data_IF_233375396363
#
_entry.id   IF_233375396363
#
_cell.length_a   1.000
_cell.length_b   1.000
_cell.length_c   1.000
_cell.angle_alpha   90.00
_cell.angle_beta   90.00
_cell.angle_gamma   90.00
#
_symmetry.space_group_name_H-M   'P 1'
#
loop_
_entity.id
_entity.type
_entity.pdbx_description
1 polymer ?
#
# COMPACT_ATOMS: atom_id res chain seq x y z
N UNK A 1 -6.13 -15.84 -6.60
CA UNK A 1 -7.38 -15.99 -5.61
C UNK A 1 -8.40 -15.05 -5.93
N UNK A 2 -9.68 -15.21 -6.23
CA UNK A 2 -10.97 -14.54 -6.49
C UNK A 2 -11.34 -13.40 -5.44
N UNK A 3 -11.21 -12.03 -5.69
CA UNK A 3 -11.28 -11.33 -4.55
C UNK A 3 -12.85 -11.38 -4.32
N UNK A 4 -12.60 -12.02 -2.75
CA UNK A 4 -14.05 -11.46 -2.08
C UNK A 4 -14.68 -10.27 -1.97
N UNK A 5 -15.62 -10.23 -2.46
CA UNK A 5 -16.50 -8.76 -3.26
C UNK A 5 -17.46 -8.45 -2.02
N UNK A 6 -17.71 -7.85 -0.86
CA UNK A 6 -19.11 -7.58 -0.42
C UNK A 6 -18.81 -6.06 -0.36
N UNK A 7 -20.14 -5.52 0.66
CA UNK A 7 -20.42 -4.12 1.03
C UNK A 7 -19.42 -3.96 1.94
N UNK A 8 -18.82 -2.52 1.86
CA UNK A 8 -18.31 -2.17 3.57
C UNK A 8 -16.33 -2.38 2.86
N UNK A 9 -16.01 -3.51 1.82
CA UNK A 9 -15.01 -3.42 1.22
C UNK A 9 -14.27 -3.09 0.95
N UNK A 10 -12.97 -2.57 1.78
CA UNK A 10 -11.97 -1.86 1.06
C UNK A 10 -10.78 -1.93 -0.26
N UNK A 11 -10.65 -1.36 -0.92
CA UNK A 11 -10.13 -1.72 -2.25
C UNK A 11 -9.72 -0.19 -2.93
N UNK A 12 -8.10 -0.37 -3.66
CA UNK A 12 -7.55 0.43 -4.53
C UNK A 12 -7.76 0.26 -5.62
N UNK A 13 -7.80 1.01 -6.99
CA UNK A 13 -7.56 1.18 -7.91
C UNK A 13 -6.89 2.28 -8.61
N UNK A 14 -5.72 2.00 -9.60
CA UNK A 14 -4.97 2.99 -10.00
C UNK A 14 -4.13 4.36 -8.52
N UNK A 15 -3.88 3.76 -8.01
CA UNK A 15 -3.45 4.58 -6.79
C UNK A 15 -4.48 5.23 -5.91
N UNK A 16 -6.02 4.89 -5.87
CA UNK A 16 -7.00 5.50 -5.58
C UNK A 16 -7.60 4.52 -4.85
N UNK A 17 -7.79 4.59 -3.53
CA UNK A 17 -8.64 3.73 -2.51
C UNK A 17 -10.16 4.26 -2.53
N UNK A 18 -10.92 3.03 -1.98
CA UNK A 18 -12.49 3.30 -2.36
C UNK A 18 -13.15 2.43 -1.49
N UNK A 19 -14.19 2.46 -1.04
CA UNK A 19 -14.98 1.43 -0.41
C UNK A 19 -16.23 1.21 -1.37
N UNK A 20 -16.54 -0.16 -1.41
CA UNK A 20 -17.81 -0.93 -2.34
C UNK A 20 -18.85 -0.25 -1.32
N UNK A 21 -19.90 0.06 -2.20
CA UNK A 21 -20.98 0.79 -1.49
C UNK A 21 -22.13 -0.26 -2.30
N UNK A 22 -22.26 -0.33 -3.50
CA UNK A 22 -23.11 -1.55 -4.37
C UNK A 22 -22.39 -2.50 -4.94
N UNK A 23 -23.35 -3.41 -5.20
CA UNK A 23 -22.74 -4.88 -5.94
C UNK A 23 -24.33 -5.39 -6.38
N UNK A 24 -24.17 -5.18 -7.70
CA UNK A 24 -25.43 -5.60 -8.73
C UNK A 24 -25.29 -5.16 -9.49
N UNK A 25 -26.86 -5.47 -10.44
CA UNK A 25 -27.05 -5.03 -11.95
C UNK A 25 -27.06 -3.59 -11.87
N UNK A 26 -27.26 -2.93 -12.70
CA UNK A 26 -27.71 -1.78 -13.39
C UNK A 26 -28.57 -1.63 -14.27
N UNK A 27 -29.92 -0.89 -14.51
CA UNK A 27 -30.39 -0.57 -15.25
C UNK A 27 -30.22 0.38 -16.83
N UNK A 28 -30.63 -0.95 -17.56
CA UNK A 28 -30.23 -0.59 -19.20
C UNK A 28 -28.54 -0.56 -19.75
N UNK A 29 -27.84 -1.55 -18.27
CA UNK A 29 -26.61 -2.05 -18.74
C UNK A 29 -26.84 -3.69 -18.79
N UNK A 30 -25.79 -4.35 -19.24
CA UNK A 30 -25.47 -6.05 -19.33
C UNK A 30 -24.80 -5.90 -17.93
N UNK A 31 -24.96 -7.27 -17.05
CA UNK A 31 -23.97 -7.99 -15.91
C UNK A 31 -23.91 -7.44 -14.80
N UNK A 32 -23.19 -7.97 -13.77
CA UNK A 32 -23.07 -6.48 -12.76
C UNK A 32 -21.86 -5.74 -12.63
N UNK A 33 -22.18 -5.05 -11.61
CA UNK A 33 -21.55 -3.76 -11.23
C UNK A 33 -21.26 -3.48 -9.80
N UNK A 34 -20.12 -2.96 -9.67
CA UNK A 34 -19.51 -2.24 -8.29
C UNK A 34 -19.85 -1.14 -8.33
N UNK A 35 -20.60 -0.93 -7.27
CA UNK A 35 -20.66 0.91 -6.98
C UNK A 35 -19.55 0.98 -5.91
N UNK A 36 -18.84 2.24 -6.13
CA UNK A 36 -17.73 2.68 -5.39
C UNK A 36 -17.36 4.04 -5.15
N UNK A 37 -17.32 3.88 -3.37
CA UNK A 37 -17.33 5.58 -3.12
C UNK A 37 -15.90 5.66 -2.90
N UNK A 38 -15.39 6.60 -3.32
CA UNK A 38 -13.76 6.85 -3.90
C UNK A 38 -13.70 7.83 -2.00
N UNK A 39 -11.98 7.78 -1.50
CA UNK A 39 -11.73 8.40 -0.36
C UNK A 39 -11.38 9.99 -0.87
N UNK A 40 -11.30 9.99 -1.99
CA UNK A 40 -10.98 11.15 -2.94
C UNK A 40 -12.57 12.23 -3.66
N UNK A 41 -12.88 12.24 -3.13
CA UNK A 41 -14.80 13.10 -3.54
C UNK A 41 -14.43 13.21 -4.99
N UNK A 42 -13.51 14.18 -5.79
CA UNK A 42 -13.29 14.65 -6.88
C UNK A 42 -13.00 13.63 -7.93
N UNK A 43 -12.07 11.90 -7.15
CA UNK A 43 -12.28 11.29 -8.26
C UNK A 43 -13.45 10.51 -9.31
N UNK A 44 -14.41 10.44 -8.83
CA UNK A 44 -15.63 10.01 -9.53
C UNK A 44 -16.75 10.50 -10.25
N UNK A 45 -17.73 9.99 -10.84
CA UNK A 45 -18.40 10.63 -11.51
C UNK A 45 -20.06 11.09 -11.28
N UNK A 46 -20.55 10.43 -10.00
CA UNK A 46 -21.71 10.50 -9.92
C UNK A 46 -21.48 10.56 -7.81
N UNK A 47 -22.73 10.27 -7.64
CA UNK A 47 -23.36 10.38 -5.88
C UNK A 47 -24.00 8.75 -5.55
N UNK A 48 -23.85 7.86 -6.40
CA UNK A 48 -24.52 6.35 -6.33
C UNK A 48 -25.84 6.87 -7.22
N UNK A 49 -25.40 7.61 -8.19
CA UNK A 49 -26.94 7.57 -9.24
C UNK A 49 -26.05 7.09 -11.07
N UNK A 50 -27.48 6.46 -10.93
CA UNK A 50 -27.10 6.13 -12.76
C UNK A 50 -28.44 6.58 -13.32
N UNK A 51 -28.59 7.41 -14.21
CA UNK A 51 -30.01 7.84 -15.15
C UNK A 51 -31.13 7.84 -14.25
N UNK A 52 -30.71 8.95 -13.54
CA UNK A 52 -32.11 9.27 -12.06
C UNK A 52 -31.90 8.13 -11.42
N UNK A 53 -32.06 6.84 -11.13
CA UNK A 53 -32.30 5.89 -10.83
C UNK A 53 -30.90 6.15 -9.22
N UNK A 54 -31.24 5.95 -8.41
CA UNK A 54 -30.08 6.37 -6.78
C UNK A 54 -30.13 4.74 -6.80
N UNK A 55 -28.70 3.81 -6.90
CA UNK A 55 -28.25 3.05 -6.35
C UNK A 55 -27.79 2.59 -4.93
N UNK A 56 -27.21 3.59 -4.78
CA UNK A 56 -26.35 3.39 -2.94
C UNK A 56 -25.89 5.28 -2.78
N UNK A 57 -25.92 5.41 -1.29
CA UNK A 57 -25.48 6.56 -1.14
C UNK A 57 -24.54 6.74 -0.67
N UNK A 58 -23.75 7.64 -0.84
CA UNK A 58 -22.39 8.00 -0.37
C UNK A 58 -22.20 8.70 1.17
N UNK A 59 -20.91 8.34 1.60
CA UNK A 59 -20.87 9.37 3.29
C UNK A 59 -20.51 10.61 3.07
N UNK A 60 -19.97 10.76 1.67
CA UNK A 60 -18.98 12.09 1.31
C UNK A 60 -20.26 12.35 0.43
N UNK A 61 -20.61 13.40 0.42
CA UNK A 61 -22.40 13.86 -0.20
C UNK A 61 -21.65 15.06 -1.52
N UNK A 62 -20.41 14.69 -1.71
CA UNK A 62 -19.79 15.13 -3.37
C UNK A 62 -20.43 14.98 -4.57
N UNK A 63 -20.81 15.34 -5.48
CA UNK A 63 -21.26 14.94 -6.60
C UNK A 63 -20.93 14.20 -7.20
N UNK A 64 -19.86 13.85 -7.14
CA UNK A 64 -18.10 13.18 -7.85
C UNK A 64 -17.81 11.95 -6.95
N UNK A 65 -18.25 11.75 -5.48
CA UNK A 65 -17.86 10.67 -5.18
C UNK A 65 -17.48 9.38 -5.28
N UNK A 66 -18.41 9.04 -6.41
CA UNK A 66 -18.67 7.63 -6.70
C UNK A 66 -18.78 7.12 -8.11
N UNK A 67 -18.45 6.13 -8.16
CA UNK A 67 -17.96 5.66 -9.75
C UNK A 67 -18.70 4.06 -9.74
N UNK A 68 -19.35 3.38 -10.96
CA UNK A 68 -19.55 2.00 -11.00
C UNK A 68 -18.55 1.68 -12.35
N UNK A 69 -17.76 0.24 -11.96
CA UNK A 69 -17.02 -0.22 -12.01
C UNK A 69 -16.72 -1.60 -12.27
N UNK A 70 -16.37 -2.53 -13.12
CA UNK A 70 -16.49 -4.23 -13.49
C UNK A 70 -15.64 -4.82 -12.38
N UNK A 71 -16.95 -5.72 -11.69
CA UNK A 71 -16.14 -6.76 -11.07
C UNK A 71 -14.98 -7.14 -11.59
N UNK A 72 -14.74 -7.23 -12.92
CA UNK A 72 -13.69 -8.01 -13.78
C UNK A 72 -12.19 -7.17 -13.53
N UNK A 73 -12.65 -5.70 -13.31
CA UNK A 73 -11.51 -4.75 -12.77
C UNK A 73 -10.57 -5.26 -11.95
N UNK A 74 -9.26 -5.56 -12.19
CA UNK A 74 -8.31 -5.98 -11.00
C UNK A 74 -8.13 -4.75 -10.17
N UNK A 75 -7.98 -4.91 -8.81
CA UNK A 75 -8.15 -3.99 -7.79
C UNK A 75 -6.36 -3.86 -7.77
N UNK A 76 -5.72 -3.29 -7.17
CA UNK A 76 -4.21 -3.13 -6.98
C UNK A 76 -3.99 -3.76 -5.90
N UNK A 77 -2.25 -4.49 -5.86
CA UNK A 77 -2.13 -5.37 -4.97
C UNK A 77 -1.80 -4.97 -3.59
N UNK A 78 -2.72 -5.47 -2.63
CA UNK A 78 -2.56 -5.07 -1.27
C UNK A 78 -0.96 -4.95 -0.79
N UNK A 79 -0.61 -4.00 0.60
CA UNK A 79 1.33 -4.10 0.97
C UNK A 79 0.92 -4.76 2.37
N UNK A 80 1.84 -5.55 2.95
CA UNK A 80 1.54 -5.29 4.25
C UNK A 80 2.48 -4.19 4.84
N UNK A 81 2.90 -4.14 6.10
CA UNK A 81 3.07 -2.68 6.82
C UNK A 81 4.66 -2.99 5.99
N UNK A 82 5.47 -3.59 6.49
CA UNK A 82 6.65 -3.75 5.98
C UNK A 82 7.35 -3.35 4.62
N UNK A 83 6.17 -4.31 3.49
CA UNK A 83 6.42 -3.63 2.07
C UNK A 83 6.23 -1.98 2.39
N UNK A 84 4.63 -1.02 2.88
CA UNK A 84 4.73 0.57 2.79
C UNK A 84 5.66 0.94 3.46
N UNK A 85 6.48 0.31 4.90
CA UNK A 85 7.19 1.18 5.21
C UNK A 85 8.38 1.14 4.10
N UNK A 86 9.21 0.10 3.40
CA UNK A 86 9.95 0.24 2.48
C UNK A 86 9.62 1.14 1.27
N UNK A 87 8.75 0.59 1.02
CA UNK A 87 8.24 1.62 -0.21
C UNK A 87 8.22 3.29 -0.25
N UNK A 88 8.00 3.20 0.84
CA UNK A 88 7.99 5.24 1.38
C UNK A 88 9.62 5.85 2.18
N UNK A 89 10.11 4.94 2.51
CA UNK A 89 10.87 5.38 3.43
C UNK A 89 12.46 5.20 2.20
N UNK A 90 12.32 3.67 1.89
CA UNK A 90 13.58 3.44 0.99
C UNK A 90 13.69 4.31 0.25
N UNK A 91 12.59 4.67 -0.59
CA UNK A 91 12.87 5.21 -1.87
C UNK A 91 13.09 6.55 -1.78
N UNK A 92 12.84 7.51 -0.18
CA UNK A 92 12.73 8.81 0.04
C UNK A 92 14.45 8.95 -0.01
N UNK A 93 14.94 7.96 1.10
CA UNK A 93 16.43 8.00 1.37
C UNK A 93 17.04 7.17 0.07
N UNK A 94 16.52 7.04 -1.21
CA UNK A 94 17.46 6.64 -2.31
C UNK A 94 17.50 7.78 -3.29
N UNK A 95 16.55 8.93 -3.21
CA UNK A 95 16.55 10.22 -4.01
C UNK A 95 17.42 11.69 -3.29
N UNK A 96 17.24 11.41 -1.80
CA UNK A 96 18.29 12.07 -0.93
C UNK A 96 19.74 11.82 -1.27
N UNK A 97 20.48 10.67 -1.24
CA UNK A 97 21.30 10.07 -1.80
C UNK A 97 22.00 10.35 -3.19
N UNK A 98 20.61 10.53 -4.47
CA UNK A 98 20.93 11.12 -5.94
C UNK A 98 21.47 12.59 -6.02
N UNK A 99 21.28 13.33 -4.75
CA UNK A 99 21.94 14.52 -4.86
C UNK A 99 23.64 15.01 -4.31
N UNK A 100 23.92 13.66 -4.73
CA UNK A 100 25.79 13.24 -4.56
C UNK A 100 25.94 13.72 -6.19
N UNK A 101 26.22 14.88 -6.63
CA UNK A 101 26.96 15.01 -8.07
C UNK A 101 27.77 14.26 -9.03
N UNK A 102 28.10 13.65 -7.88
CA UNK A 102 29.16 12.24 -8.29
C UNK A 102 28.70 10.99 -8.67
N UNK A 103 27.44 10.85 -8.46
CA UNK A 103 26.71 9.76 -8.84
C UNK A 103 25.89 9.67 -10.16
N UNK A 104 26.59 9.23 -11.14
CA UNK A 104 25.71 8.92 -12.23
C UNK A 104 25.33 7.74 -12.31
N UNK A 105 23.25 7.71 -12.54
CA UNK A 105 22.45 6.01 -12.15
C UNK A 105 21.55 6.06 -13.71
N UNK A 106 22.60 4.97 -14.59
CA UNK A 106 21.42 4.64 -15.55
C UNK A 106 20.97 4.14 -15.49
N UNK A 107 19.67 4.21 -15.61
CA UNK A 107 18.23 3.10 -15.07
C UNK A 107 18.21 2.33 -16.98
N UNK A 108 18.50 1.49 -17.41
CA UNK A 108 18.11 0.33 -18.59
C UNK A 108 17.26 0.12 -18.73
N UNK A 109 16.25 0.19 -19.02
CA UNK A 109 14.51 -0.58 -19.00
C UNK A 109 14.74 -1.47 -20.11
N UNK A 110 15.10 -2.43 -20.13
CA UNK A 110 15.22 -3.29 -20.83
C UNK A 110 15.02 -5.09 -20.07
N UNK A 111 14.42 -5.97 -20.84
CA UNK A 111 14.21 -7.37 -19.86
C UNK A 111 15.54 -8.10 -20.31
N UNK A 112 16.03 -9.02 -19.44
CA UNK A 112 17.12 -9.44 -19.33
C UNK A 112 17.35 -10.88 -20.91
N UNK A 113 18.33 -10.27 -21.29
CA UNK A 113 18.94 -11.31 -22.23
C UNK A 113 20.27 -12.16 -21.52
N UNK A 114 20.19 -13.17 -21.48
CA UNK A 114 21.06 -14.16 -20.67
C UNK A 114 22.40 -13.83 -21.46
N UNK A 115 23.36 -12.92 -21.24
CA UNK A 115 24.83 -12.98 -21.11
C UNK A 115 25.48 -13.12 -19.93
N UNK A 116 26.75 -13.86 -19.98
CA UNK A 116 27.63 -13.72 -18.67
C UNK A 116 28.17 -13.04 -18.77
N UNK A 117 27.62 -11.50 -18.08
CA UNK A 117 28.67 -10.23 -18.36
C UNK A 117 29.99 -10.09 -17.32
N UNK A 118 30.90 -9.85 -17.24
CA UNK A 118 31.56 -9.73 -16.57
C UNK A 118 31.32 -9.04 -15.40
N UNK A 119 31.73 -9.26 -13.91
CA UNK A 119 31.34 -8.66 -12.73
C UNK A 119 31.57 -7.08 -12.92
N UNK A 120 30.92 -6.28 -12.86
CA UNK A 120 31.31 -4.62 -13.24
C UNK A 120 32.22 -3.92 -11.85
N UNK A 121 33.58 -3.73 -11.58
CA UNK A 121 33.45 -3.86 -10.51
C UNK A 121 33.91 -1.94 -10.41
N UNK A 122 33.41 -1.34 -9.33
CA UNK A 122 33.39 0.01 -9.18
C UNK A 122 34.30 0.02 -7.79
N UNK A 123 35.58 1.05 -7.88
CA UNK A 123 36.53 1.40 -7.25
C UNK A 123 36.56 0.28 -6.59
N UNK A 124 37.12 -1.30 -7.32
CA UNK A 124 37.93 -2.50 -7.08
C UNK A 124 36.51 -3.46 -6.50
N UNK A 125 35.27 -2.81 -5.90
CA UNK A 125 34.07 -3.82 -5.17
C UNK A 125 33.59 -4.32 -6.81
N UNK A 126 33.18 -5.43 -6.57
CA UNK A 126 31.68 -5.80 -7.32
C UNK A 126 30.40 -5.09 -7.05
N UNK A 127 30.00 -4.65 -8.02
CA UNK A 127 28.60 -3.72 -8.08
C UNK A 127 27.30 -4.61 -7.01
N UNK A 128 27.42 -6.20 -7.22
CA UNK A 128 26.45 -6.70 -6.40
C UNK A 128 26.85 -6.02 -4.68
N UNK A 129 27.91 -6.02 -3.85
CA UNK A 129 28.67 -5.48 -3.07
C UNK A 129 28.23 -4.34 -2.57
N UNK A 130 28.40 -3.44 -3.32
CA UNK A 130 27.52 -2.02 -2.83
C UNK A 130 26.54 -1.99 -2.72
N UNK A 131 25.46 -2.67 -3.88
CA UNK A 131 24.09 -2.56 -3.39
C UNK A 131 23.62 -3.32 -2.24
N UNK A 132 24.78 -4.72 -1.68
CA UNK A 132 23.93 -4.66 -0.52
C UNK A 132 24.53 -4.21 0.79
N UNK A 133 25.24 -3.53 0.40
CA UNK A 133 25.93 -2.36 1.39
C UNK A 133 25.04 -1.16 1.65
N UNK A 134 24.54 -0.69 0.77
CA UNK A 134 22.92 -0.15 -0.12
C UNK A 134 21.86 -0.40 0.78
N UNK A 135 21.47 -1.29 0.47
CA UNK A 135 20.33 -1.87 1.56
C UNK A 135 20.92 -2.14 2.93
N UNK A 136 21.67 -2.58 3.30
CA UNK A 136 21.89 -2.36 5.30
C UNK A 136 21.73 -1.07 5.54
N UNK A 137 22.30 -0.26 4.46
CA UNK A 137 22.34 0.98 5.50
C UNK A 137 21.03 1.90 5.54
N UNK A 138 20.12 1.87 4.48
CA UNK A 138 18.45 1.57 4.51
C UNK A 138 17.80 0.92 5.21
N UNK A 139 17.88 -0.24 5.62
CA UNK A 139 17.22 -0.91 6.55
C UNK A 139 17.72 0.01 8.07
N UNK A 140 18.83 -0.26 8.50
CA UNK A 140 19.64 0.78 9.70
C UNK A 140 18.70 1.91 9.92
N UNK A 141 18.40 2.63 9.02
CA UNK A 141 17.91 4.00 9.06
C UNK A 141 16.32 3.81 9.07
N UNK A 142 16.00 2.55 8.47
CA UNK A 142 14.24 2.24 9.12
C UNK A 142 14.30 2.04 10.77
N UNK A 143 15.31 1.54 11.24
CA UNK A 143 15.49 1.12 12.50
C UNK A 143 15.39 2.29 13.46
N UNK A 144 15.81 3.89 12.99
CA UNK A 144 15.85 5.33 13.98
C UNK A 144 14.46 5.79 13.65
N UNK A 145 13.57 5.03 12.86
CA UNK A 145 12.61 5.78 12.67
C UNK A 145 11.94 6.19 13.65
N UNK A 146 11.14 7.08 14.43
CA UNK A 146 10.40 7.54 15.40
C UNK A 146 9.09 7.64 15.19
N UNK A 147 9.00 8.73 14.37
CA UNK A 147 7.47 9.05 13.33
C UNK A 147 7.06 8.19 12.06
N UNK A 148 6.31 7.68 12.25
CA UNK A 148 5.86 6.93 10.72
C UNK A 148 4.43 7.40 10.60
N UNK A 149 4.52 7.33 8.97
CA UNK A 149 3.75 8.16 8.39
C UNK A 149 3.18 7.29 6.89
N UNK A 150 2.18 6.01 6.77
CA UNK A 150 1.70 5.19 6.36
C UNK A 150 0.49 5.28 5.80
N UNK A 151 0.01 6.59 6.24
CA UNK A 151 -1.46 6.88 5.28
C UNK A 151 -1.66 6.53 3.44
N UNK A 152 -2.92 6.30 3.50
CA UNK A 152 -3.05 5.83 1.81
C UNK A 152 -1.88 4.79 1.39
N UNK A 153 -1.59 4.14 2.06
CA UNK A 153 -0.45 3.23 1.09
C UNK A 153 -0.97 1.61 0.52
N UNK A 154 -2.69 1.84 0.60
CA UNK A 154 -2.57 0.58 0.35
C UNK A 154 -2.79 -0.70 1.33
N UNK A 155 -2.45 -0.63 2.41
CA UNK A 155 -1.94 -1.55 3.82
C UNK A 155 -3.30 -2.18 3.57
N UNK A 156 -3.32 -3.51 3.90
CA UNK A 156 -4.05 -4.23 4.04
C UNK A 156 -2.96 -5.68 5.14
N UNK A 157 -3.09 -5.69 5.98
CA UNK A 157 -3.18 -7.03 7.03
C UNK A 157 -3.70 -8.57 6.67
N UNK A 158 -2.83 -9.23 5.80
CA UNK A 158 -2.93 -10.82 6.39
C UNK A 158 -2.81 -11.27 7.68
N UNK A 159 -1.99 -11.04 8.41
CA UNK A 159 -1.04 -11.15 10.01
C UNK A 159 -1.99 -10.53 11.01
N UNK A 160 -3.17 -9.79 11.13
CA UNK A 160 -3.92 -9.92 11.87
C UNK A 160 -5.58 -10.82 11.33
N UNK A 161 -5.84 -11.25 10.30
CA UNK A 161 -6.28 -12.79 10.20
C UNK A 161 -6.04 -13.91 11.13
N UNK A 162 -6.38 -14.52 11.82
CA UNK A 162 -6.42 -15.59 12.92
C UNK A 162 -5.55 -16.65 12.42
N UNK A 163 -5.73 -17.96 12.87
CA UNK A 163 -4.73 -19.10 13.44
C UNK A 163 -4.53 -19.31 11.38
N UNK A 164 -3.32 -19.10 11.05
CA UNK A 164 -3.14 -19.93 10.37
C UNK A 164 -2.37 -18.99 8.92
N UNK A 165 -2.70 -17.96 9.08
CA UNK A 165 -2.33 -16.57 8.06
C UNK A 165 -0.93 -16.08 8.21
N UNK A 166 -0.66 -16.33 9.62
CA UNK A 166 1.09 -16.00 9.80
C UNK A 166 2.35 -16.93 9.41
N UNK A 167 3.28 -16.64 8.97
CA UNK A 167 4.31 -17.83 8.22
C UNK A 167 4.64 -17.34 9.47
N UNK A 168 5.75 -18.36 10.16
CA UNK A 168 6.45 -17.98 11.60
C UNK A 168 7.37 -17.26 11.28
N UNK A 169 7.74 -16.50 10.35
CA UNK A 169 8.71 -15.02 10.43
C UNK A 169 7.70 -14.11 10.28
N UNK A 170 6.51 -13.95 9.91
CA UNK A 170 5.90 -12.45 9.44
C UNK A 170 5.26 -11.62 11.02
N UNK A 171 6.34 -12.26 12.32
CA UNK A 171 5.76 -11.39 13.59
C UNK A 171 6.56 -11.05 14.05
N UNK A 172 7.97 -10.98 13.71
CA UNK A 172 9.12 -10.09 13.94
C UNK A 172 9.55 -9.15 13.41
N UNK A 173 9.08 -9.11 11.71
CA UNK A 173 9.24 -8.26 10.88
C UNK A 173 8.70 -6.75 11.14
N UNK A 174 8.02 -6.43 12.03
CA UNK A 174 7.45 -5.28 12.35
C UNK A 174 8.67 -4.36 13.46
N UNK A 175 8.60 -5.11 14.40
CA UNK A 175 9.55 -4.82 15.58
C UNK A 175 11.08 -4.99 14.63
N UNK A 176 11.20 -5.68 14.16
CA UNK A 176 12.70 -5.21 13.73
C UNK A 176 12.77 -4.19 12.43
N UNK A 177 11.90 -4.04 11.73
CA UNK A 177 12.04 -2.79 10.81
C UNK A 177 11.98 -1.47 11.24
N UNK A 178 11.24 -1.33 12.39
CA UNK A 178 11.05 0.23 13.00
C UNK A 178 11.01 -0.05 14.79
N UNK A 179 11.84 -0.44 15.40
CA UNK A 179 12.17 -0.80 16.58
C UNK A 179 12.09 0.57 17.53
N UNK A 180 11.98 1.56 16.88
CA UNK A 180 12.23 3.04 17.72
C UNK A 180 11.10 3.66 17.16
N UNK A 181 9.77 3.52 17.06
CA UNK A 181 8.59 4.13 16.50
C UNK A 181 7.52 4.37 17.53
N UNK A 182 7.44 5.39 18.04
CA UNK A 182 7.09 6.66 18.92
C UNK A 182 5.43 6.68 18.16
N UNK A 183 5.33 6.99 17.18
CA UNK A 183 4.33 8.19 16.52
C UNK A 183 3.83 7.07 14.85
N UNK A 184 2.46 7.01 14.66
CA UNK A 184 2.28 5.78 13.56
C UNK A 184 0.77 6.14 13.31
N UNK A 185 0.86 6.78 11.98
CA UNK A 185 -0.01 7.15 11.20
C UNK A 185 -0.22 6.02 10.31
N UNK A 186 -1.72 5.66 10.26
CA UNK A 186 -1.99 4.25 9.79
C UNK A 186 -3.21 4.86 8.73
N UNK A 187 -3.32 6.11 8.60
CA UNK A 187 -5.13 6.61 7.99
C UNK A 187 -5.28 6.44 6.81
N UNK A 188 -6.36 6.27 6.35
CA UNK A 188 -6.75 5.83 5.12
C UNK A 188 -5.81 4.39 3.94
N UNK A 189 -5.97 3.16 4.94
CA UNK A 189 -5.93 2.07 4.52
C UNK A 189 -6.61 1.26 4.08
N UNK A 190 -6.79 -0.07 3.79
CA UNK A 190 -7.17 -0.88 3.93
C UNK A 190 -7.66 -1.86 4.93
N UNK A 191 -7.88 -1.60 5.87
CA UNK A 191 -8.05 -2.03 6.91
C UNK A 191 -9.44 -2.77 7.37
N UNK A 192 -9.83 -3.26 7.57
CA UNK A 192 -11.32 -3.87 8.02
C UNK A 192 -11.72 -4.10 9.33
N UNK A 193 -10.95 -4.28 10.31
CA UNK A 193 -11.07 -4.71 11.57
C UNK A 193 -9.86 -4.07 12.43
N UNK A 194 -10.46 -3.99 13.83
CA UNK A 194 -9.40 -2.79 14.69
C UNK A 194 -8.65 -3.80 14.75
N UNK A 195 -8.75 -5.61 15.40
CA UNK A 195 -7.59 -6.24 15.15
C UNK A 195 -6.31 -6.07 14.53
N UNK A 196 -6.39 -5.77 13.22
CA UNK A 196 -5.31 -5.53 12.56
C UNK A 196 -4.38 -4.69 13.03
N UNK A 197 -5.17 -3.51 13.04
CA UNK A 197 -4.56 -2.48 13.86
C UNK A 197 -3.94 -2.18 14.95
N UNK A 198 -4.57 -3.88 16.10
CA UNK A 198 -4.03 -3.76 17.37
C UNK A 198 -2.87 -4.91 17.25
N UNK A 199 -2.72 -5.60 16.11
CA UNK A 199 -1.29 -6.50 15.98
C UNK A 199 -0.38 -5.79 15.46
N UNK A 200 -0.24 -4.33 14.41
CA UNK A 200 0.79 -3.94 14.45
C UNK A 200 1.10 -3.19 16.05
N UNK A 201 -0.08 -2.67 16.44
CA UNK A 201 0.80 -2.00 18.01
C UNK A 201 1.45 -2.77 18.72
N UNK A 202 0.71 -3.79 19.01
CA UNK A 202 1.64 -4.86 19.74
C UNK A 202 2.50 -5.70 19.24
N UNK A 203 3.45 -5.11 18.16
CA UNK A 203 4.88 -5.70 17.58
C UNK A 203 6.03 -3.63 18.21
N UNK A 204 5.21 -2.65 18.36
CA UNK A 204 6.23 -1.73 18.66
C UNK A 204 5.85 -1.19 19.89
N UNK A 205 6.29 -1.55 20.84
CA UNK A 205 6.34 -1.49 22.51
C UNK A 205 6.59 0.18 23.09
N UNK A 206 7.77 0.95 21.87
CA UNK A 206 7.74 2.19 22.45
C UNK A 206 6.76 3.32 21.92
N UNK A 207 5.50 2.46 21.15
CA UNK A 207 4.41 3.67 20.54
C UNK A 207 3.70 4.00 21.58
N UNK A 208 3.44 5.52 21.07
CA UNK A 208 2.70 6.57 21.76
C UNK A 208 1.59 6.89 21.45
N UNK A 209 1.89 7.22 20.48
CA UNK A 209 0.47 7.96 19.68
C UNK A 209 0.49 6.75 18.09
N UNK A 210 -0.85 7.17 17.87
CA UNK A 210 -1.39 6.21 16.71
C UNK A 210 -2.67 6.85 16.63
N UNK A 211 -2.48 7.32 15.13
CA UNK A 211 -3.45 7.87 14.02
C UNK A 211 -4.06 6.97 13.08
N UNK A 212 -5.25 6.76 13.44
CA UNK A 212 -6.13 5.90 12.27
C UNK A 212 -7.23 6.89 11.67
N UNK A 213 -7.78 7.29 10.66
CA UNK A 213 -8.73 7.76 10.36
C UNK A 213 -9.75 7.03 9.00
#
# INVERSE_FOLDING_TARGET
MATDIYIGKRLSYDAHLCTIRYHGPIQGTTGLWLGVEWDEPTRGKHSGTHQGTQYFTCLNPSPTSASFIRPTRKPDQPRTFVQALKSKYASEILEEDFQDPDVHVVFNHQPPVQQKQKPVLFNGKPAEEIGFDKIRRQLAQLGELKIIILDGLCMQRPEARGEGWLREGDKSDIREACPKAMELDLSRNLFEEWREVAAICEQLPGLRSLRVE
#
